data_IF_456587740565
#
_entry.id   IF_456587740565
#
_cell.length_a   1.000
_cell.length_b   1.000
_cell.length_c   1.000
_cell.angle_alpha   90.00
_cell.angle_beta   90.00
_cell.angle_gamma   90.00
#
_symmetry.space_group_name_H-M   'P 1'
#
loop_
_entity.id
_entity.type
_entity.pdbx_description
1 polymer ?
#
# COMPACT_ATOMS: atom_id res chain seq x y z
N UNK A 1 0.57 13.04 18.11
CA UNK A 1 0.05 11.54 19.33
C UNK A 1 1.50 11.09 19.54
N UNK A 2 1.87 10.09 18.12
CA UNK A 2 3.10 9.28 18.81
C UNK A 2 4.24 10.07 20.37
N UNK A 3 4.54 11.45 19.21
CA UNK A 3 5.77 11.93 19.95
C UNK A 3 5.15 12.40 21.20
N UNK A 4 3.82 13.16 21.41
CA UNK A 4 3.25 13.33 23.09
C UNK A 4 3.08 12.22 23.39
N UNK A 5 3.16 10.97 23.73
CA UNK A 5 2.38 9.86 24.51
C UNK A 5 4.22 9.41 24.82
N UNK A 6 4.94 9.65 24.17
CA UNK A 6 6.66 9.27 23.80
C UNK A 6 7.27 10.27 25.23
N UNK A 7 6.94 11.77 25.13
CA UNK A 7 6.97 12.82 25.52
C UNK A 7 6.60 12.93 27.07
N UNK A 8 5.42 12.41 27.03
CA UNK A 8 4.78 11.98 28.50
C UNK A 8 5.05 10.52 29.38
N UNK A 9 5.39 9.76 28.95
CA UNK A 9 6.46 8.53 29.17
C UNK A 9 7.47 8.71 30.06
N UNK A 10 8.51 9.90 29.12
CA UNK A 10 9.41 9.90 29.69
C UNK A 10 9.79 11.06 30.37
N UNK A 11 9.11 11.35 30.79
CA UNK A 11 8.13 12.55 31.92
C UNK A 11 8.34 11.73 33.19
N UNK A 12 6.76 11.06 33.04
CA UNK A 12 6.53 9.94 33.74
C UNK A 12 7.14 8.61 34.62
N UNK A 13 8.04 8.72 33.47
CA UNK A 13 9.21 7.65 34.32
C UNK A 13 10.72 8.61 34.90
N UNK A 14 10.54 9.76 34.64
CA UNK A 14 11.61 10.32 35.43
C UNK A 14 11.01 10.81 36.17
N UNK A 15 10.05 11.21 36.51
CA UNK A 15 9.38 11.23 38.46
C UNK A 15 9.17 10.04 38.99
N UNK A 16 9.15 8.88 38.27
CA UNK A 16 8.83 7.60 38.70
C UNK A 16 10.27 7.37 39.48
N UNK A 17 11.78 7.82 38.67
CA UNK A 17 12.93 7.20 39.11
C UNK A 17 13.71 7.94 40.20
N UNK A 18 12.63 9.45 40.49
CA UNK A 18 13.27 10.52 41.29
C UNK A 18 12.39 10.09 42.55
N UNK A 19 11.10 9.55 42.59
CA UNK A 19 10.41 9.23 43.68
C UNK A 19 10.74 7.92 44.08
N UNK A 20 11.28 6.84 43.54
CA UNK A 20 11.41 5.40 43.73
C UNK A 20 12.45 5.52 44.93
N UNK A 21 13.38 6.25 45.18
CA UNK A 21 14.28 6.55 46.24
C UNK A 21 14.01 6.48 47.77
N UNK A 22 12.89 7.95 47.17
CA UNK A 22 12.13 8.30 48.35
C UNK A 22 11.08 7.60 49.18
N UNK A 23 11.01 6.84 48.47
CA UNK A 23 9.83 5.86 49.04
C UNK A 23 11.11 4.88 50.02
N UNK A 24 12.05 4.22 49.56
CA UNK A 24 13.16 3.92 50.68
C UNK A 24 13.29 4.92 52.21
N UNK A 25 13.41 5.97 51.55
CA UNK A 25 13.58 7.01 52.93
C UNK A 25 12.17 7.43 53.86
N UNK A 26 11.57 6.46 53.90
CA UNK A 26 10.20 6.98 53.98
C UNK A 26 9.18 8.26 53.86
N UNK A 27 9.67 9.04 53.16
CA UNK A 27 9.35 10.09 52.70
C UNK A 27 8.22 10.48 51.52
N UNK A 28 7.59 9.60 51.02
CA UNK A 28 6.55 9.07 50.16
C UNK A 28 6.20 7.59 49.82
N UNK A 29 4.30 7.50 50.01
CA UNK A 29 3.81 6.94 50.45
C UNK A 29 4.00 5.95 49.10
N UNK A 30 4.04 4.41 49.31
CA UNK A 30 3.99 3.20 48.57
C UNK A 30 2.95 3.53 47.71
N UNK A 31 1.74 4.08 47.84
CA UNK A 31 0.52 4.00 46.70
C UNK A 31 1.01 4.83 45.89
N UNK A 32 1.47 6.32 46.01
CA UNK A 32 2.08 7.08 44.74
C UNK A 32 3.24 6.07 44.11
N UNK A 33 3.92 5.68 44.52
CA UNK A 33 5.00 4.67 43.56
C UNK A 33 4.00 3.83 42.75
N UNK A 34 3.01 3.79 43.33
CA UNK A 34 2.44 1.98 42.25
C UNK A 34 1.27 2.86 41.63
N UNK A 35 0.74 4.06 41.65
CA UNK A 35 0.22 4.92 40.91
C UNK A 35 0.96 5.29 39.90
N UNK A 36 2.28 5.85 39.46
CA UNK A 36 3.10 6.49 39.23
C UNK A 36 3.34 4.91 37.82
N UNK A 37 3.86 3.87 39.17
CA UNK A 37 4.11 2.88 38.12
C UNK A 37 2.74 2.41 36.80
N UNK A 38 1.66 2.60 37.59
CA UNK A 38 0.75 2.29 36.67
C UNK A 38 0.23 2.96 35.73
N UNK A 39 0.50 4.30 35.80
CA UNK A 39 0.29 5.72 34.62
C UNK A 39 1.45 5.09 33.56
N UNK A 40 2.89 4.57 34.51
CA UNK A 40 3.93 4.49 33.16
C UNK A 40 3.64 3.39 32.32
N UNK A 41 2.75 2.51 32.73
CA UNK A 41 2.32 0.85 32.44
C UNK A 41 0.93 1.51 31.38
N UNK A 42 0.16 2.26 31.68
CA UNK A 42 -0.83 2.61 30.54
C UNK A 42 0.02 3.73 29.70
N UNK A 43 0.61 4.30 29.79
CA UNK A 43 1.16 4.84 28.61
C UNK A 43 1.51 4.24 27.80
N UNK A 44 2.69 3.48 28.12
CA UNK A 44 3.81 2.21 27.34
C UNK A 44 2.32 1.50 26.61
N UNK A 45 0.94 1.01 27.18
CA UNK A 45 0.04 0.35 26.46
C UNK A 45 -0.46 1.12 25.43
N UNK A 46 -0.47 2.40 25.78
CA UNK A 46 -0.99 2.95 24.42
C UNK A 46 0.15 3.16 23.18
N UNK A 47 1.23 3.61 23.62
CA UNK A 47 1.91 3.62 22.73
C UNK A 47 1.89 2.75 21.95
N UNK A 48 2.35 1.50 22.32
CA UNK A 48 2.28 -0.12 21.57
C UNK A 48 0.63 -0.50 20.90
N UNK A 49 -0.75 0.24 21.23
CA UNK A 49 -1.56 0.17 20.43
C UNK A 49 -1.31 1.00 19.21
N UNK A 50 -1.06 2.11 19.24
CA UNK A 50 -0.93 3.17 18.33
C UNK A 50 -0.06 2.65 17.36
N UNK A 51 1.02 1.72 17.86
CA UNK A 51 2.31 2.00 16.88
C UNK A 51 1.49 0.13 16.44
N UNK A 52 0.73 -0.34 16.87
CA UNK A 52 0.09 -1.49 15.80
C UNK A 52 -1.10 -1.21 15.40
N UNK A 53 -1.84 -0.01 15.50
CA UNK A 53 -2.72 0.40 14.59
C UNK A 53 -2.12 0.86 13.60
N UNK A 54 -1.04 1.35 13.32
CA UNK A 54 -0.79 2.46 12.18
C UNK A 54 -0.02 1.38 11.40
N UNK A 55 0.28 0.18 12.09
CA UNK A 55 1.10 -1.07 11.14
C UNK A 55 -0.15 -1.71 10.03
N UNK A 56 -1.51 -1.88 11.08
CA UNK A 56 -2.21 -2.16 10.16
C UNK A 56 -3.10 -1.56 9.11
N UNK A 57 -2.92 -0.25 9.14
CA UNK A 57 -3.34 0.88 7.93
C UNK A 57 -2.40 0.54 7.63
N UNK A 58 -0.67 0.25 7.59
CA UNK A 58 -0.06 0.50 6.61
C UNK A 58 -0.36 -1.11 5.57
N UNK A 59 -0.60 -1.57 6.32
CA UNK A 59 -0.44 -3.29 5.39
C UNK A 59 -1.70 -3.31 4.85
N UNK A 60 -3.16 -2.22 5.32
CA UNK A 60 -4.19 -2.40 4.43
C UNK A 60 -4.09 -1.76 3.28
N UNK A 61 -3.33 -0.43 3.58
CA UNK A 61 -3.21 0.71 2.04
C UNK A 61 -2.15 -0.47 1.12
N UNK A 62 -0.84 -1.03 1.81
CA UNK A 62 -0.10 -1.72 1.08
C UNK A 62 -1.13 -2.89 -0.03
N UNK A 63 -2.17 -3.54 0.79
CA UNK A 63 -3.12 -4.57 -0.22
C UNK A 63 -3.59 -3.97 -1.04
N UNK A 64 -4.18 -2.64 -0.72
CA UNK A 64 -4.83 -2.19 -1.84
C UNK A 64 -3.73 -1.72 -3.35
N UNK A 65 -3.20 -1.40 -2.36
CA UNK A 65 -2.31 -0.57 -3.81
C UNK A 65 -1.50 -2.20 -4.67
N UNK A 66 -1.35 -2.88 -4.10
CA UNK A 66 -1.32 -4.13 -4.82
C UNK A 66 -2.54 -4.87 -5.96
N UNK A 67 -3.63 -4.56 -4.90
CA UNK A 67 -4.64 -4.82 -5.97
C UNK A 67 -4.94 -3.83 -7.11
N UNK A 68 -4.47 -2.79 -6.88
CA UNK A 68 -4.53 -1.47 -8.28
C UNK A 68 -3.61 -1.36 -9.23
N UNK A 69 -2.82 -2.19 -8.67
CA UNK A 69 -1.18 -2.30 -9.43
C UNK A 69 -1.98 -3.53 -10.72
N UNK A 70 -2.26 -4.47 -10.31
CA UNK A 70 -3.23 -5.58 -10.58
C UNK A 70 -4.04 -5.28 -11.33
N UNK A 71 -5.01 -4.21 -11.50
CA UNK A 71 -6.39 -3.65 -11.64
C UNK A 71 -5.72 -2.91 -12.70
N UNK A 72 -4.84 -2.14 -12.97
CA UNK A 72 -4.01 -1.23 -13.85
C UNK A 72 -3.17 -1.76 -14.95
N UNK A 73 -2.63 -3.08 -14.63
CA UNK A 73 -1.99 -3.97 -15.89
C UNK A 73 -2.90 -5.01 -16.13
N UNK A 74 -3.84 -5.38 -15.97
CA UNK A 74 -5.30 -6.10 -16.48
C UNK A 74 -5.62 -4.86 -17.79
N UNK A 75 -6.10 -3.60 -17.52
CA UNK A 75 -6.74 -2.21 -17.88
C UNK A 75 -5.47 -1.89 -19.12
N UNK A 76 -4.07 -1.79 -19.23
CA UNK A 76 -2.93 -1.95 -19.69
C UNK A 76 -2.97 -2.82 -21.01
N UNK A 77 -2.98 -4.22 -20.38
CA UNK A 77 -3.67 -5.37 -21.45
C UNK A 77 -4.44 -5.30 -22.51
N UNK A 78 -6.15 -4.86 -21.97
CA UNK A 78 -6.73 -4.44 -22.85
C UNK A 78 -7.05 -3.29 -23.67
N UNK A 79 -5.70 -2.15 -23.36
CA UNK A 79 -5.87 -0.57 -23.93
C UNK A 79 -4.95 -1.42 -25.06
N UNK A 80 -3.55 -2.09 -24.57
CA UNK A 80 -3.13 -2.92 -25.82
C UNK A 80 -3.16 -3.70 -26.44
N UNK A 81 -4.38 -4.52 -26.21
CA UNK A 81 -5.64 -5.32 -27.32
C UNK A 81 -6.30 -4.59 -28.48
N UNK A 82 -6.28 -3.16 -27.95
CA UNK A 82 -7.36 -2.10 -28.76
C UNK A 82 -6.74 -2.03 -30.03
N UNK A 83 -5.42 -2.11 -30.64
CA UNK A 83 -4.81 -1.58 -31.41
C UNK A 83 -4.12 -2.78 -31.78
N UNK A 84 -4.69 -3.45 -33.39
CA UNK A 84 -4.23 -4.31 -34.12
C UNK A 84 -3.08 -3.93 -35.37
N UNK A 85 -1.82 -4.10 -34.64
CA UNK A 85 -0.36 -4.13 -36.13
C UNK A 85 -0.25 -5.41 -36.46
N UNK A 86 0.54 -5.06 -37.65
CA UNK A 86 0.98 -6.09 -38.68
C UNK A 86 1.71 -7.04 -37.65
N UNK A 87 1.98 -8.25 -37.80
CA UNK A 87 2.94 -9.27 -37.32
C UNK A 87 4.25 -9.73 -38.33
N UNK A 88 3.93 -8.96 -39.30
CA UNK A 88 5.15 -9.02 -40.64
C UNK A 88 5.13 -7.49 -41.12
N UNK A 89 6.47 -7.51 -41.83
CA UNK A 89 6.52 -6.17 -42.92
C UNK A 89 6.29 -6.52 -43.87
N UNK A 90 5.08 -5.64 -44.83
CA UNK A 90 4.42 -6.43 -46.44
C UNK A 90 4.01 -4.89 -46.31
N UNK A 91 2.60 -5.22 -47.84
CA UNK A 91 2.34 -4.57 -48.15
C UNK A 91 0.74 -5.00 -48.23
N UNK A 92 -0.25 -4.16 -47.17
CA UNK A 92 -1.83 -4.58 -47.50
C UNK A 92 -1.79 -4.50 -48.41
N UNK A 93 -2.78 -5.78 -49.14
CA UNK A 93 -3.53 -6.28 -50.06
C UNK A 93 -4.69 -5.96 -50.48
N UNK A 94 -5.19 -5.69 -49.16
CA UNK A 94 -6.77 -5.53 -48.96
C UNK A 94 -7.36 -5.04 -47.83
N UNK A 95 -8.03 -4.79 -47.41
CA UNK A 95 -8.83 -3.80 -45.97
C UNK A 95 -10.45 -4.23 -46.46
N UNK A 96 -10.70 -5.19 -45.63
CA UNK A 96 -12.12 -5.90 -45.56
C UNK A 96 -13.03 -5.19 -44.59
N UNK A 97 -12.35 -4.50 -43.77
CA UNK A 97 -12.90 -3.76 -43.01
C UNK A 97 -13.13 -2.51 -42.86
N UNK A 98 -14.25 -1.42 -43.52
CA UNK A 98 -14.19 0.24 -44.01
C UNK A 98 -15.07 0.96 -43.09
N UNK A 99 -15.36 0.35 -41.61
CA UNK A 99 -16.36 1.16 -41.12
C UNK A 99 -15.92 1.21 -39.80
N UNK A 100 -15.90 2.62 -39.27
CA UNK A 100 -15.66 4.03 -38.37
C UNK A 100 -16.94 3.74 -37.36
N UNK A 101 -16.62 2.79 -35.80
CA UNK A 101 -17.44 2.46 -34.89
C UNK A 101 -18.51 1.28 -35.49
N UNK A 102 -18.25 0.22 -36.15
CA UNK A 102 -18.63 -1.22 -36.32
C UNK A 102 -18.07 -1.72 -35.27
N UNK A 103 -19.18 -2.84 -34.79
CA UNK A 103 -18.56 -3.85 -34.02
C UNK A 103 -17.73 -5.32 -34.81
N UNK A 104 -16.30 -5.60 -34.67
CA UNK A 104 -16.06 -6.59 -34.92
C UNK A 104 -16.41 -7.77 -34.46
N UNK A 105 -16.88 -8.91 -34.88
CA UNK A 105 -16.81 -10.67 -34.33
C UNK A 105 -15.51 -11.18 -34.20
N UNK A 106 -15.19 -11.66 -32.93
CA UNK A 106 -13.85 -12.56 -32.65
C UNK A 106 -13.57 -13.77 -33.89
N UNK A 107 -12.31 -13.36 -34.18
CA UNK A 107 -11.75 -14.44 -35.75
C UNK A 107 -12.36 -13.69 -37.23
N UNK A 108 -13.30 -12.59 -37.01
CA UNK A 108 -13.18 -11.66 -38.75
C UNK A 108 -11.78 -11.51 -39.13
N UNK A 109 -11.32 -11.24 -40.48
CA UNK A 109 -10.68 -10.55 -41.12
C UNK A 109 -11.05 -9.21 -41.46
N UNK A 110 -9.71 -8.48 -41.14
CA UNK A 110 -9.80 -7.64 -40.99
C UNK A 110 -8.94 -6.41 -42.14
N UNK A 111 -7.94 -7.25 -42.49
CA UNK A 111 -7.08 -7.20 -43.72
C UNK A 111 -6.47 -8.20 -44.14
N UNK A 112 -5.33 -8.19 -45.28
CA UNK A 112 -4.73 -8.83 -45.84
C UNK A 112 -3.74 -8.14 -45.83
N UNK A 113 -2.15 -8.96 -45.58
CA UNK A 113 -1.01 -7.85 -45.93
C UNK A 113 0.05 -9.23 -46.45
N UNK A 114 0.57 -8.94 -47.46
CA UNK A 114 1.60 -9.37 -47.96
C UNK A 114 2.77 -9.20 -47.83
N UNK A 115 3.97 -10.06 -47.34
CA UNK A 115 5.18 -9.69 -46.56
C UNK A 115 6.32 -9.19 -48.02
N UNK A 116 7.29 -8.61 -47.76
CA UNK A 116 7.93 -8.16 -48.65
C UNK A 116 9.24 -9.13 -48.60
N UNK A 117 9.91 -9.73 -47.60
CA UNK A 117 10.47 -10.92 -47.03
C UNK A 117 10.11 -12.07 -47.75
N UNK A 118 10.27 -12.11 -49.21
CA UNK A 118 10.27 -13.67 -49.62
C UNK A 118 10.87 -13.97 -49.87
N UNK A 119 11.85 -14.48 -48.88
CA UNK A 119 13.04 -15.85 -49.06
C UNK A 119 12.45 -16.87 -49.01
N UNK A 120 11.75 -17.48 -50.10
CA UNK A 120 11.67 -18.98 -50.38
C UNK A 120 12.67 -20.20 -49.71
#
# INVERSE_FOLDING_TARGET
ELNQLETALELAQKELNLTRPLLKGGSVSEVEVIRLERTVSEIKGNIEKFKSEELDKLNKARTELFALIEANKADKDRLTRTTVRSPVYGIVKQIKMKTIGGVVQPGSDLLEIVPLDDTL
#
